data_IF_144293687411
#
_entry.id   IF_144293687411
#
_cell.length_a   1.000
_cell.length_b   1.000
_cell.length_c   1.000
_cell.angle_alpha   90.00
_cell.angle_beta   90.00
_cell.angle_gamma   90.00
#
_symmetry.space_group_name_H-M   'P 1'
#
loop_
_entity.id
_entity.type
_entity.pdbx_description
1 polymer ?
#
# COMPACT_ATOMS: atom_id res chain seq x y z
N UNK A 1 21.84 1.33 -50.51
CA UNK A 1 22.08 0.78 -49.39
C UNK A 1 21.76 1.01 -48.41
N UNK A 2 20.98 0.01 -47.84
CA UNK A 2 21.13 -1.70 -47.36
C UNK A 2 21.93 -1.16 -46.22
N UNK A 3 21.97 -2.12 -44.92
CA UNK A 3 20.73 -2.98 -44.33
C UNK A 3 21.37 -3.12 -42.51
N UNK A 4 20.00 -3.34 -42.45
CA UNK A 4 19.43 -4.29 -41.10
C UNK A 4 20.33 -5.10 -40.35
N UNK A 5 20.14 -4.88 -39.01
CA UNK A 5 20.07 -5.72 -38.01
C UNK A 5 21.38 -5.96 -36.74
N UNK A 6 20.59 -6.63 -35.51
CA UNK A 6 19.24 -6.71 -35.14
C UNK A 6 19.82 -7.56 -33.55
N UNK A 7 19.03 -7.38 -32.48
CA UNK A 7 19.12 -8.23 -31.13
C UNK A 7 19.94 -8.26 -30.30
N UNK A 8 19.59 -8.11 -29.40
CA UNK A 8 18.60 -8.84 -28.51
C UNK A 8 19.45 -8.83 -26.68
N UNK A 9 18.40 -8.58 -26.14
CA UNK A 9 18.61 -8.56 -24.47
C UNK A 9 19.32 -8.56 -23.36
N UNK A 10 19.11 -7.53 -22.17
CA UNK A 10 18.72 -8.25 -20.37
C UNK A 10 18.20 -7.11 -19.66
N UNK A 11 17.34 -6.89 -19.16
CA UNK A 11 16.78 -6.34 -18.15
C UNK A 11 16.57 -6.98 -16.80
N UNK A 12 16.50 -5.29 -16.08
CA UNK A 12 16.69 -5.84 -14.31
C UNK A 12 16.03 -4.29 -13.80
N UNK A 13 14.69 -4.51 -13.64
CA UNK A 13 13.95 -2.86 -12.73
C UNK A 13 14.27 -3.56 -11.19
N UNK A 14 14.75 -2.37 -10.58
CA UNK A 14 14.04 -2.34 -9.29
C UNK A 14 12.52 -1.87 -8.81
N UNK A 15 12.05 -2.52 -7.71
CA UNK A 15 10.78 -2.48 -7.36
C UNK A 15 10.12 -1.76 -6.69
N UNK A 16 8.50 -1.36 -6.44
CA UNK A 16 7.92 -0.95 -5.68
C UNK A 16 6.75 0.21 -6.79
N UNK A 17 5.35 0.42 -5.60
CA UNK A 17 4.26 -0.26 -5.27
C UNK A 17 2.93 -0.78 -6.14
N UNK A 18 2.46 -1.84 -5.48
CA UNK A 18 1.16 -2.48 -5.97
C UNK A 18 0.21 -1.25 -5.85
N UNK A 19 -0.82 -1.67 -7.12
CA UNK A 19 -2.49 -0.98 -6.84
C UNK A 19 -3.39 -2.10 -7.60
N UNK A 20 -4.29 -2.27 -6.55
CA UNK A 20 -5.49 -3.43 -6.76
C UNK A 20 -6.05 -2.92 -8.31
N UNK A 21 -7.49 -4.04 -8.44
CA UNK A 21 -8.22 -3.45 -9.89
C UNK A 21 -9.44 -3.96 -9.00
N UNK A 22 -10.46 -3.15 -9.32
CA UNK A 22 -11.86 -2.99 -8.95
C UNK A 22 -13.09 -3.83 -9.62
N UNK A 23 -14.12 -4.23 -8.61
CA UNK A 23 -15.24 -5.25 -9.25
C UNK A 23 -16.28 -3.79 -9.57
N UNK A 24 -17.08 -4.06 -10.80
CA UNK A 24 -18.16 -3.23 -10.56
C UNK A 24 -19.44 -3.16 -9.70
N UNK A 25 -19.77 -2.10 -9.80
CA UNK A 25 -20.93 -1.78 -9.16
C UNK A 25 -22.25 -1.61 -10.21
N UNK A 26 -22.99 -2.28 -10.07
CA UNK A 26 -24.60 -1.63 -10.43
C UNK A 26 -25.83 -1.95 -9.91
N UNK A 27 -27.03 -0.94 -8.92
CA UNK A 27 -28.08 -0.84 -7.97
C UNK A 27 -29.15 -0.66 -9.01
N UNK A 28 -30.11 -1.69 -9.08
CA UNK A 28 -31.00 -1.68 -9.62
C UNK A 28 -32.92 -1.55 -8.66
N UNK A 29 -33.75 -0.64 -8.29
CA UNK A 29 -34.69 -0.55 -7.57
C UNK A 29 -35.62 -1.37 -8.23
N UNK A 30 -36.76 -2.12 -7.78
CA UNK A 30 -37.86 -2.53 -8.03
C UNK A 30 -38.85 -2.07 -7.65
N UNK A 31 -39.67 -1.54 -8.92
CA UNK A 31 -41.62 -1.12 -8.52
C UNK A 31 -42.42 -1.55 -8.98
N UNK A 32 -43.54 -1.88 -8.65
CA UNK A 32 -44.36 -3.35 -8.92
C UNK A 32 -44.79 -3.08 -10.30
N UNK A 33 -45.55 -4.58 -10.49
CA UNK A 33 -46.97 -4.93 -10.70
C UNK A 33 -47.00 -6.20 -11.00
N UNK A 34 -47.58 -7.57 -10.63
CA UNK A 34 -49.04 -7.40 -11.00
C UNK A 34 -49.41 -8.94 -10.53
N UNK A 35 -50.97 -9.09 -9.82
CA UNK A 35 -51.22 -10.11 -9.42
C UNK A 35 -51.80 -11.48 -10.10
N UNK A 36 -51.39 -12.86 -9.84
CA UNK A 36 -52.17 -13.44 -9.91
C UNK A 36 -51.98 -14.68 -9.12
N UNK A 37 -53.13 -15.16 -8.42
CA UNK A 37 -53.06 -16.33 -7.23
C UNK A 37 -52.97 -17.75 -8.07
N UNK A 38 -52.45 -18.88 -7.90
CA UNK A 38 -52.53 -20.20 -7.55
C UNK A 38 -53.95 -20.87 -8.32
N UNK A 39 -53.29 -21.70 -9.12
CA UNK A 39 -53.83 -22.90 -9.50
C UNK A 39 -52.60 -23.43 -9.83
N UNK A 40 -53.04 -25.03 -9.28
CA UNK A 40 -51.75 -25.95 -10.24
C UNK A 40 -51.12 -26.54 -8.67
N UNK A 41 -51.59 -27.39 -7.70
CA UNK A 41 -51.22 -28.00 -6.41
C UNK A 41 -51.05 -29.88 -6.92
N UNK A 42 -50.92 -29.66 -8.16
CA UNK A 42 -50.87 -31.40 -8.42
C UNK A 42 -49.63 -31.62 -9.02
N UNK A 43 -48.41 -30.93 -8.83
CA UNK A 43 -47.53 -31.11 -9.95
C UNK A 43 -45.87 -31.04 -9.39
N UNK A 44 -45.80 -30.79 -8.20
CA UNK A 44 -45.19 -31.04 -7.53
C UNK A 44 -45.01 -31.81 -6.70
N UNK A 45 -44.64 -33.35 -6.65
CA UNK A 45 -44.50 -34.38 -6.37
C UNK A 45 -43.24 -35.00 -6.71
N UNK A 46 -43.08 -35.33 -8.31
CA UNK A 46 -41.79 -35.67 -9.04
C UNK A 46 -40.26 -35.27 -9.01
N UNK A 47 -40.59 -33.85 -8.83
CA UNK A 47 -39.32 -33.21 -8.43
C UNK A 47 -38.53 -33.70 -7.15
N UNK A 48 -39.38 -33.74 -6.20
CA UNK A 48 -39.46 -34.13 -4.52
C UNK A 48 -38.91 -35.52 -4.55
N UNK A 49 -39.20 -36.46 -5.01
CA UNK A 49 -38.49 -37.79 -5.02
C UNK A 49 -37.05 -37.81 -5.83
N UNK A 50 -37.07 -37.32 -6.74
CA UNK A 50 -36.16 -37.35 -7.61
C UNK A 50 -34.49 -36.39 -6.95
N UNK A 51 -35.00 -35.16 -6.26
CA UNK A 51 -33.69 -34.52 -5.37
C UNK A 51 -33.62 -35.44 -3.86
N UNK A 52 -34.47 -36.46 -3.32
CA UNK A 52 -34.13 -37.44 -2.52
C UNK A 52 -32.67 -38.26 -3.26
N UNK A 53 -33.44 -38.61 -4.27
CA UNK A 53 -32.59 -39.96 -4.78
C UNK A 53 -31.49 -39.57 -5.13
N UNK A 54 -31.23 -38.03 -5.83
CA UNK A 54 -29.74 -37.45 -6.23
C UNK A 54 -29.01 -37.46 -4.70
N UNK A 55 -29.90 -36.75 -3.37
CA UNK A 55 -29.27 -36.49 -2.35
C UNK A 55 -28.66 -37.58 -1.31
N UNK A 56 -29.54 -39.31 -1.94
CA UNK A 56 -28.67 -40.04 -1.13
C UNK A 56 -27.42 -40.56 -2.08
N UNK A 57 -27.79 -40.65 -3.20
CA UNK A 57 -26.50 -41.01 -4.43
C UNK A 57 -24.99 -39.86 -3.87
N UNK A 58 -25.45 -38.35 -3.79
CA UNK A 58 -24.09 -37.79 -3.47
C UNK A 58 -23.87 -38.03 -1.67
N UNK A 59 -24.89 -38.55 -0.82
CA UNK A 59 -24.25 -38.99 0.36
C UNK A 59 -23.75 -40.33 0.28
N UNK A 60 -23.87 -41.20 -0.17
CA UNK A 60 -22.58 -42.63 -0.41
C UNK A 60 -21.63 -42.41 -1.21
N UNK A 61 -21.82 -41.25 -1.89
CA UNK A 61 -20.38 -41.63 -2.93
C UNK A 61 -19.46 -40.25 -2.29
N UNK A 62 -19.74 -39.33 -1.28
CA UNK A 62 -19.14 -38.71 -0.14
C UNK A 62 -18.66 -39.67 0.91
N UNK A 63 -19.31 -40.86 1.30
CA UNK A 63 -18.80 -41.32 2.65
C UNK A 63 -17.73 -42.36 2.01
N UNK A 64 -17.78 -42.81 0.93
CA UNK A 64 -17.20 -43.71 0.64
C UNK A 64 -15.47 -42.97 -0.35
N UNK A 65 -16.13 -41.52 -0.51
CA UNK A 65 -14.83 -40.93 -1.36
C UNK A 65 -13.92 -40.80 0.12
N UNK A 66 -14.26 -40.42 1.67
CA UNK A 66 -13.60 -40.01 2.49
C UNK A 66 -12.99 -41.33 3.21
N UNK A 67 -13.49 -42.67 3.55
CA UNK A 67 -12.97 -43.64 3.70
C UNK A 67 -11.94 -43.88 3.00
N UNK A 68 -12.30 -43.74 1.32
CA UNK A 68 -10.72 -43.84 0.82
C UNK A 68 -9.34 -43.23 0.79
N UNK A 69 -10.19 -41.45 1.56
CA UNK A 69 -9.17 -40.51 1.34
C UNK A 69 -8.43 -41.36 2.73
N UNK A 70 -9.09 -41.61 3.81
CA UNK A 70 -8.54 -41.82 5.27
C UNK A 70 -7.63 -42.76 5.24
N UNK A 71 -7.56 -44.13 4.31
CA UNK A 71 -6.94 -44.84 4.13
C UNK A 71 -5.75 -44.77 3.30
N UNK A 72 -6.00 -43.78 2.32
CA UNK A 72 -4.66 -43.50 1.83
C UNK A 72 -3.95 -42.49 2.47
N UNK A 73 -4.29 -41.45 3.35
CA UNK A 73 -3.63 -40.38 4.14
C UNK A 73 -2.75 -41.88 5.23
N UNK A 74 -3.87 -42.71 5.50
CA UNK A 74 -2.83 -43.15 6.85
C UNK A 74 -1.59 -43.99 6.35
N UNK A 75 -1.67 -44.40 4.82
CA UNK A 75 -0.76 -45.49 4.09
C UNK A 75 0.20 -44.28 4.00
N UNK A 76 0.01 -43.34 3.12
CA UNK A 76 1.16 -42.26 2.87
C UNK A 76 1.87 -41.75 4.37
N UNK A 77 0.54 -42.10 5.45
CA UNK A 77 1.74 -41.54 6.61
C UNK A 77 2.65 -42.28 7.13
N UNK A 78 2.04 -43.80 7.03
CA UNK A 78 2.95 -44.89 7.86
C UNK A 78 4.59 -45.26 6.82
N UNK A 79 4.31 -44.99 5.39
CA UNK A 79 5.17 -44.62 4.33
C UNK A 79 6.17 -43.22 5.06
N UNK A 80 6.06 -42.29 5.03
CA UNK A 80 6.67 -41.06 5.78
C UNK A 80 7.23 -41.74 6.69
N UNK A 81 6.41 -41.97 7.78
CA UNK A 81 7.65 -42.79 9.45
C UNK A 81 8.64 -43.49 8.78
N UNK A 82 8.05 -44.46 8.15
CA UNK A 82 9.30 -45.71 8.27
C UNK A 82 10.45 -45.48 7.03
N UNK A 83 10.08 -44.14 6.41
CA UNK A 83 11.16 -43.48 5.19
C UNK A 83 11.95 -42.40 6.05
N UNK A 84 11.45 -41.91 7.19
CA UNK A 84 11.96 -41.08 7.86
C UNK A 84 12.95 -41.29 8.97
N UNK A 85 12.76 -42.52 9.52
CA UNK A 85 13.33 -43.54 10.64
C UNK A 85 14.49 -44.06 9.87
N UNK A 86 14.29 -44.39 8.58
CA UNK A 86 15.91 -45.11 8.29
C UNK A 86 16.90 -44.00 7.68
N UNK A 87 16.23 -42.65 7.52
CA UNK A 87 17.28 -41.52 7.10
C UNK A 87 17.80 -40.76 8.28
N UNK A 88 16.84 -41.05 9.35
CA UNK A 88 17.38 -40.84 11.01
C UNK A 88 18.52 -41.82 11.71
N UNK A 89 18.50 -43.00 11.44
CA UNK A 89 19.09 -43.58 11.86
C UNK A 89 20.85 -43.36 10.80
N UNK A 90 20.57 -43.25 9.43
CA UNK A 90 21.79 -43.20 8.70
C UNK A 90 22.51 -41.70 9.28
N UNK A 91 21.81 -40.84 9.48
CA UNK A 91 22.19 -39.56 10.33
C UNK A 91 22.97 -39.57 11.66
N UNK A 92 22.26 -40.40 12.55
CA UNK A 92 23.01 -41.15 13.12
C UNK A 92 24.06 -41.62 13.49
N UNK A 93 24.01 -42.73 12.69
CA UNK A 93 25.42 -43.47 12.42
C UNK A 93 26.59 -42.21 12.10
N UNK A 94 26.20 -41.47 10.84
CA UNK A 94 27.26 -41.02 10.60
C UNK A 94 27.97 -39.22 11.50
N UNK A 95 27.11 -39.41 12.65
CA UNK A 95 27.77 -38.44 13.92
C UNK A 95 28.44 -39.65 14.53
N UNK A 96 28.33 -40.65 14.98
CA UNK A 96 28.92 -41.53 16.11
C UNK A 96 30.51 -41.55 14.97
N UNK A 97 30.40 -41.89 13.40
CA UNK A 97 31.64 -41.62 12.72
C UNK A 97 32.71 -40.62 12.76
N UNK A 98 32.14 -39.35 13.30
CA UNK A 98 32.79 -38.05 13.07
C UNK A 98 32.92 -37.79 14.58
N UNK A 99 32.46 -38.39 15.73
CA UNK A 99 32.65 -38.19 16.89
C UNK A 99 33.83 -39.02 17.28
N UNK A 100 34.12 -40.32 16.99
CA UNK A 100 35.09 -41.22 16.46
C UNK A 100 36.64 -40.13 16.04
N UNK A 101 36.64 -39.87 14.78
CA UNK A 101 37.60 -38.50 14.24
C UNK A 101 38.06 -37.65 14.50
N UNK A 102 36.98 -36.91 15.51
CA UNK A 102 37.13 -35.76 16.64
C UNK A 102 38.24 -36.49 18.07
N UNK A 103 37.82 -37.36 18.51
CA UNK A 103 38.48 -37.56 19.62
C UNK A 103 40.24 -37.57 19.22
N UNK A 104 40.80 -38.13 18.10
CA UNK A 104 41.71 -37.93 17.68
C UNK A 104 42.47 -37.00 17.82
N UNK A 105 42.36 -36.02 17.28
CA UNK A 105 42.09 -34.75 17.15
C UNK A 105 42.19 -33.74 18.66
N UNK A 106 41.31 -34.10 19.30
CA UNK A 106 40.96 -33.89 20.58
C UNK A 106 42.05 -34.08 21.61
N UNK A 107 43.07 -35.45 21.55
CA UNK A 107 43.99 -35.77 21.98
C UNK A 107 45.30 -35.13 21.90
N UNK A 108 45.63 -35.14 20.11
CA UNK A 108 46.51 -34.64 19.95
C UNK A 108 46.89 -32.88 20.15
N UNK A 109 45.55 -32.48 20.32
CA UNK A 109 46.18 -30.64 20.85
C UNK A 109 46.04 -30.73 22.58
N UNK A 110 45.47 -31.73 22.94
CA UNK A 110 45.78 -31.84 24.78
C UNK A 110 46.88 -31.99 25.00
N UNK A 111 46.99 -33.10 24.60
CA UNK A 111 48.51 -33.90 24.38
C UNK A 111 50.25 -32.46 24.69
N UNK A 112 49.79 -31.67 23.26
CA UNK A 112 50.69 -30.51 22.99
C UNK A 112 50.32 -29.65 23.84
N UNK A 113 48.91 -29.52 24.37
CA UNK A 113 48.95 -28.20 25.72
C UNK A 113 49.43 -28.65 27.27
N UNK A 114 49.36 -30.08 27.48
CA UNK A 114 50.15 -30.73 28.32
C UNK A 114 51.73 -30.56 28.27
N UNK A 115 52.66 -31.29 27.02
CA UNK A 115 53.43 -30.74 27.04
C UNK A 115 54.30 -29.37 27.16
N UNK A 116 53.11 -28.20 26.82
CA UNK A 116 53.59 -26.95 26.77
C UNK A 116 53.75 -26.39 28.24
N UNK A 117 52.44 -27.04 29.24
CA UNK A 117 52.07 -26.88 30.34
C UNK A 117 53.38 -27.46 31.60
N UNK A 118 53.94 -28.76 31.31
CA UNK A 118 55.34 -28.86 31.70
C UNK A 118 56.34 -28.40 31.29
N UNK A 119 56.25 -27.58 30.21
CA UNK A 119 57.62 -26.76 29.59
C UNK A 119 57.66 -25.36 30.48
N UNK A 120 56.07 -24.97 30.82
CA UNK A 120 55.44 -23.73 31.58
C UNK A 120 56.36 -23.63 32.62
N UNK A 121 55.60 -24.76 33.47
CA UNK A 121 56.40 -25.03 34.95
C UNK A 121 57.65 -25.08 35.27
N UNK A 122 58.76 -25.09 34.32
CA UNK A 122 60.11 -24.81 34.15
C UNK A 122 60.65 -23.28 34.39
N UNK A 123 59.76 -22.44 33.76
CA UNK A 123 59.72 -21.25 33.93
C UNK A 123 58.25 -20.60 34.12
N UNK A 124 58.31 -19.93 35.46
CA UNK A 124 56.86 -20.05 35.63
C UNK A 124 56.72 -18.33 35.82
N UNK A 125 58.10 -17.21 35.81
CA UNK A 125 57.78 -16.11 35.92
C UNK A 125 57.90 -15.14 34.33
N UNK A 126 58.55 -15.46 33.43
CA UNK A 126 58.65 -15.27 32.28
C UNK A 126 57.26 -15.66 31.48
N UNK A 127 57.00 -17.18 31.78
CA UNK A 127 55.80 -17.66 30.62
C UNK A 127 54.56 -16.86 31.39
N UNK A 128 54.15 -16.86 33.05
CA UNK A 128 53.08 -15.97 33.36
C UNK A 128 52.73 -14.42 32.56
N UNK A 129 54.56 -13.80 32.65
CA UNK A 129 54.47 -12.38 31.99
C UNK A 129 53.58 -12.86 30.34
N UNK A 130 54.27 -13.31 29.84
CA UNK A 130 54.50 -13.49 28.25
C UNK A 130 52.69 -14.34 27.58
N UNK A 131 52.08 -14.78 28.77
CA UNK A 131 50.67 -15.14 28.66
C UNK A 131 49.67 -14.23 29.34
N UNK A 132 49.98 -13.36 29.49
CA UNK A 132 49.42 -12.15 30.73
C UNK A 132 49.10 -10.81 29.40
N UNK A 133 50.36 -11.02 29.00
CA UNK A 133 50.68 -9.53 28.36
C UNK A 133 50.05 -9.62 26.93
N UNK A 134 50.48 -11.55 26.24
CA UNK A 134 49.88 -11.65 24.73
C UNK A 134 47.91 -11.73 24.99
N UNK A 135 47.68 -11.97 26.10
CA UNK A 135 46.48 -12.15 26.74
C UNK A 135 45.92 -10.81 26.48
N UNK A 136 46.46 -9.46 27.22
CA UNK A 136 45.44 -8.50 27.29
C UNK A 136 45.90 -7.45 26.12
N UNK A 137 46.83 -7.92 24.82
CA UNK A 137 47.40 -7.32 23.38
C UNK A 137 46.16 -8.36 22.74
N UNK A 138 46.30 -9.26 22.89
CA UNK A 138 45.37 -10.57 22.27
C UNK A 138 43.59 -10.37 22.21
N UNK A 139 43.70 -10.29 23.57
CA UNK A 139 41.85 -9.71 23.73
C UNK A 139 42.02 -8.70 23.26
N UNK A 140 40.47 -8.53 22.18
CA UNK A 140 39.84 -7.18 21.34
C UNK A 140 39.13 -5.92 22.62
N UNK A 141 39.04 -6.64 23.70
CA UNK A 141 38.49 -5.65 24.54
C UNK A 141 39.50 -4.70 25.39
N UNK A 142 40.18 -5.46 25.95
CA UNK A 142 41.46 -4.46 27.09
C UNK A 142 42.47 -3.46 26.13
N UNK A 143 42.25 -4.33 24.65
CA UNK A 143 42.86 -3.39 24.02
C UNK A 143 42.59 -2.18 23.63
N UNK A 144 40.81 -1.93 23.10
CA UNK A 144 40.57 -1.29 22.97
C UNK A 144 40.00 -0.08 23.79
N UNK A 145 39.81 -0.86 25.19
CA UNK A 145 39.65 0.30 26.75
C UNK A 145 41.05 1.21 26.82
N UNK A 146 42.02 0.90 26.59
CA UNK A 146 43.72 1.00 27.10
C UNK A 146 44.05 2.21 25.82
N UNK A 147 43.10 1.97 24.75
CA UNK A 147 43.18 2.97 23.47
C UNK A 147 42.29 4.25 24.22
N UNK A 148 41.23 3.99 24.17
CA UNK A 148 40.43 4.98 24.51
C UNK A 148 40.51 5.95 25.51
N UNK A 149 41.20 4.74 26.75
CA UNK A 149 41.65 5.50 27.82
C UNK A 149 42.60 6.78 28.13
N UNK A 150 43.66 6.42 27.08
CA UNK A 150 44.84 7.15 26.70
C UNK A 150 44.42 8.07 26.07
N UNK A 151 43.68 8.02 24.46
CA UNK A 151 43.29 9.48 24.28
C UNK A 151 42.08 10.20 24.65
N UNK A 152 41.48 9.86 25.65
CA UNK A 152 40.45 10.95 26.79
C UNK A 152 41.62 11.64 27.59
N UNK A 153 42.58 10.65 28.24
CA UNK A 153 43.84 11.46 28.65
C UNK A 153 44.50 12.84 28.04
N UNK A 154 44.45 12.66 26.72
CA UNK A 154 45.17 13.49 25.79
C UNK A 154 44.42 14.71 25.22
N UNK A 155 42.65 14.67 25.43
CA UNK A 155 42.11 15.57 24.93
C UNK A 155 41.44 17.25 26.17
N UNK A 156 42.31 18.40 25.96
CA UNK A 156 42.44 19.31 26.86
C UNK A 156 40.93 19.61 27.05
N UNK A 157 40.67 19.75 27.98
CA UNK A 157 39.65 20.27 28.87
C UNK A 157 39.10 21.38 27.79
N UNK A 158 40.10 22.67 27.83
CA UNK A 158 40.09 23.80 27.22
C UNK A 158 39.70 23.23 25.49
N UNK A 159 40.50 22.36 24.82
CA UNK A 159 39.96 22.11 23.44
C UNK A 159 38.28 21.61 23.35
N UNK A 160 38.17 21.05 24.42
CA UNK A 160 36.63 20.35 24.02
C UNK A 160 35.59 22.05 24.86
N UNK A 161 35.90 22.75 25.86
CA UNK A 161 35.33 24.24 25.78
C UNK A 161 34.99 24.83 24.42
N UNK A 162 36.05 25.13 24.10
CA UNK A 162 36.25 25.70 22.77
C UNK A 162 35.36 25.42 21.88
N UNK A 163 35.65 24.28 21.78
CA UNK A 163 34.57 23.37 20.39
C UNK A 163 33.24 23.38 21.00
N UNK A 164 32.88 22.94 22.06
CA UNK A 164 31.34 22.94 22.58
C UNK A 164 30.95 24.89 22.48
N UNK A 165 31.44 25.82 22.59
CA UNK A 165 31.39 27.46 22.19
C UNK A 165 31.36 27.77 20.74
N UNK A 166 32.02 27.17 19.89
CA UNK A 166 31.86 27.32 18.55
C UNK A 166 30.67 26.67 17.89
N UNK A 167 30.30 25.50 18.40
CA UNK A 167 28.61 24.92 18.23
C UNK A 167 27.61 25.78 18.88
N UNK A 168 27.59 26.32 19.85
CA UNK A 168 26.77 27.14 20.88
C UNK A 168 26.49 27.88 19.65
N UNK A 169 27.49 28.56 19.30
CA UNK A 169 27.82 30.16 18.32
C UNK A 169 27.09 29.86 17.03
N UNK A 170 27.39 28.41 16.44
CA UNK A 170 26.87 27.98 15.04
C UNK A 170 25.44 27.69 15.00
N UNK A 171 24.51 27.20 15.93
CA UNK A 171 23.19 26.69 16.63
C UNK A 171 22.83 28.23 16.77
N UNK A 172 23.21 28.98 17.38
CA UNK A 172 22.88 31.13 17.42
C UNK A 172 22.45 31.50 16.17
N UNK A 173 23.25 30.84 15.38
CA UNK A 173 23.03 31.29 13.86
C UNK A 173 22.32 30.79 13.02
N UNK A 174 21.86 29.49 13.40
CA UNK A 174 20.67 28.32 12.95
C UNK A 174 19.46 28.93 13.03
N UNK A 175 19.23 29.33 14.29
CA UNK A 175 18.34 29.69 14.61
C UNK A 175 17.96 31.26 14.61
N UNK A 176 18.72 31.84 14.14
CA UNK A 176 18.42 33.13 13.82
C UNK A 176 17.99 32.99 12.58
N UNK A 177 18.63 32.49 11.38
CA UNK A 177 18.61 32.09 10.27
C UNK A 177 16.77 31.99 10.53
N UNK A 178 16.61 30.60 10.95
CA UNK A 178 15.09 29.99 11.05
C UNK A 178 13.94 30.98 11.61
N UNK A 179 14.37 31.71 13.01
CA UNK A 179 13.71 32.84 13.05
C UNK A 179 13.00 33.46 11.68
N UNK A 180 14.35 34.53 10.90
CA UNK A 180 14.00 35.00 9.81
C UNK A 180 13.00 34.70 9.05
N UNK A 181 13.12 33.16 8.67
CA UNK A 181 12.67 32.13 7.76
C UNK A 181 10.83 32.10 7.96
N UNK A 182 10.97 31.85 9.18
CA UNK A 182 10.04 31.70 9.95
C UNK A 182 8.77 33.23 9.70
N UNK A 183 8.97 33.71 10.35
CA UNK A 183 8.82 35.18 10.27
C UNK A 183 8.03 35.48 8.98
N UNK A 184 9.14 34.98 7.88
CA UNK A 184 8.61 35.13 6.67
C UNK A 184 7.34 34.49 5.96
N UNK A 185 7.38 33.25 6.33
CA UNK A 185 6.82 32.09 6.23
C UNK A 185 5.71 32.41 6.36
N UNK A 186 5.30 32.99 7.91
CA UNK A 186 3.91 33.30 8.52
C UNK A 186 3.31 34.36 7.50
N UNK A 187 3.95 35.53 7.10
CA UNK A 187 3.69 36.61 6.82
C UNK A 187 3.11 36.08 4.98
N UNK A 188 3.61 35.19 4.44
CA UNK A 188 2.87 34.44 3.12
C UNK A 188 1.99 34.05 3.18
N UNK A 189 1.81 33.03 4.26
CA UNK A 189 1.00 31.85 4.73
C UNK A 189 -0.63 33.06 4.81
N UNK A 190 -0.10 34.28 5.58
CA UNK A 190 -1.22 35.02 6.43
C UNK A 190 -1.53 36.06 4.94
N UNK A 191 -0.79 36.26 3.87
CA UNK A 191 -1.45 37.04 2.76
C UNK A 191 -1.95 35.96 1.70
N UNK A 192 -1.31 34.48 1.55
CA UNK A 192 -2.18 33.91 0.75
C UNK A 192 -3.80 33.44 1.09
N UNK A 193 -3.86 33.23 2.44
CA UNK A 193 -5.01 33.03 3.58
C UNK A 193 -6.15 34.36 3.31
N UNK A 194 -5.71 35.39 3.20
CA UNK A 194 -6.64 36.58 2.91
C UNK A 194 -6.82 37.04 1.47
N UNK A 195 -5.78 36.45 0.00
CA UNK A 195 -6.26 36.03 -0.91
C UNK A 195 -6.91 34.80 -1.11
N UNK A 196 -6.91 33.56 -0.69
CA UNK A 196 -8.02 32.92 -0.64
C UNK A 196 -9.37 32.88 -0.33
N UNK A 197 -9.28 34.01 0.50
CA UNK A 197 -11.01 34.43 1.20
C UNK A 197 -11.63 35.15 0.21
N UNK A 198 -10.60 36.30 -0.08
CA UNK A 198 -10.96 36.87 -1.21
C UNK A 198 -11.65 36.00 -2.84
N UNK A 199 -10.73 35.64 -3.10
CA UNK A 199 -11.32 34.59 -3.81
C UNK A 199 -12.42 33.88 -3.63
N UNK A 200 -12.41 33.17 -2.67
CA UNK A 200 -13.54 32.98 -2.53
C UNK A 200 -14.83 32.90 -2.40
N UNK A 201 -14.68 34.24 -1.74
CA UNK A 201 -16.42 35.36 -1.75
C UNK A 201 -16.71 35.98 -3.42
N UNK A 202 -15.90 35.91 -3.98
CA UNK A 202 -16.12 36.67 -5.05
C UNK A 202 -16.59 35.61 -6.34
N UNK A 203 -15.95 34.40 -6.00
CA UNK A 203 -16.53 33.07 -6.79
C UNK A 203 -17.73 32.26 -6.40
N UNK A 204 -18.38 32.75 -4.98
CA UNK A 204 -19.69 32.87 -4.13
C UNK A 204 -20.76 33.55 -5.12
N UNK A 205 -20.27 35.22 -5.10
CA UNK A 205 -20.93 36.47 -5.61
C UNK A 205 -20.98 35.90 -7.20
N UNK A 206 -20.01 35.59 -7.98
CA UNK A 206 -20.21 35.22 -9.24
C UNK A 206 -21.18 33.97 -9.53
N UNK A 207 -20.81 32.79 -8.74
CA UNK A 207 -22.01 32.05 -8.57
C UNK A 207 -23.46 32.00 -8.59
N UNK A 208 -23.60 33.23 -7.76
CA UNK A 208 -24.90 33.49 -7.54
C UNK A 208 -25.50 34.56 -8.47
N UNK A 209 -24.98 35.51 -9.49
CA UNK A 209 -24.75 35.39 -10.39
C UNK A 209 -25.32 34.72 -11.95
N UNK A 210 -24.51 33.39 -12.02
CA UNK A 210 -25.15 32.59 -12.76
C UNK A 210 -26.15 31.79 -12.29
N UNK A 211 -26.09 31.78 -11.38
CA UNK A 211 -27.29 31.01 -10.91
C UNK A 211 -29.11 31.81 -10.97
N UNK A 212 -28.73 33.25 -11.17
CA UNK A 212 -29.86 34.12 -11.60
C UNK A 212 -30.36 34.06 -13.04
N UNK A 213 -28.79 34.00 -13.61
CA UNK A 213 -28.96 33.88 -15.44
C UNK A 213 -29.61 32.85 -15.94
N UNK A 214 -29.11 31.37 -14.82
CA UNK A 214 -29.46 30.02 -15.31
C UNK A 214 -31.35 30.09 -14.79
N UNK A 215 -31.73 31.00 -13.67
CA UNK A 215 -33.17 31.36 -13.47
C UNK A 215 -34.06 31.88 -14.56
N UNK A 216 -33.20 33.01 -15.05
CA UNK A 216 -33.91 34.09 -16.40
C UNK A 216 -33.79 32.84 -17.56
N UNK A 217 -32.63 32.29 -17.96
CA UNK A 217 -32.71 31.42 -19.14
C UNK A 217 -33.82 30.39 -18.89
N UNK A 218 -34.01 29.73 -17.84
CA UNK A 218 -34.83 28.75 -17.61
C UNK A 218 -36.38 29.19 -17.95
N UNK A 219 -36.49 30.47 -17.18
CA UNK A 219 -38.06 30.98 -17.65
C UNK A 219 -38.29 31.54 -18.96
N UNK A 220 -37.41 32.30 -19.93
CA UNK A 220 -37.31 32.18 -21.36
C UNK A 220 -37.70 31.05 -22.22
N UNK A 221 -36.62 29.84 -21.44
CA UNK A 221 -37.23 28.42 -22.15
C UNK A 221 -38.72 28.05 -22.22
N UNK A 222 -39.04 27.91 -20.96
CA UNK A 222 -40.47 27.72 -20.73
C UNK A 222 -41.46 28.66 -21.45
N UNK A 223 -41.26 30.03 -21.07
CA UNK A 223 -42.33 31.14 -22.41
C UNK A 223 -42.16 30.46 -23.92
N UNK A 224 -40.62 30.55 -24.38
CA UNK A 224 -40.54 29.90 -25.75
C UNK A 224 -41.40 28.39 -25.99
N UNK A 225 -41.11 27.67 -24.93
CA UNK A 225 -42.11 26.26 -25.04
C UNK A 225 -43.22 25.79 -25.07
N UNK A 226 -43.62 27.33 -24.41
CA UNK A 226 -45.40 27.77 -24.22
C UNK A 226 -45.40 28.24 -25.16
N UNK A 227 -44.81 29.24 -25.75
CA UNK A 227 -45.49 29.87 -27.43
C UNK A 227 -45.65 28.74 -28.53
N UNK A 228 -44.42 28.09 -28.29
CA UNK A 228 -44.09 27.04 -30.00
C UNK A 228 -45.41 26.33 -29.74
N UNK A 229 -46.04 25.58 -28.15
CA UNK A 229 -47.54 24.87 -28.15
C UNK A 229 -48.43 25.77 -28.65
N UNK A 230 -48.41 27.12 -28.47
CA UNK A 230 -49.89 27.62 -29.15
C UNK A 230 -49.97 27.45 -30.76
N UNK A 231 -48.31 28.03 -31.03
CA UNK A 231 -48.19 28.13 -32.40
C UNK A 231 -48.32 27.08 -32.52
N UNK A 232 -48.19 25.77 -32.67
CA UNK A 232 -48.98 24.46 -32.97
C UNK A 232 -50.27 24.24 -33.66
N UNK A 233 -51.01 24.99 -33.13
CA UNK A 233 -52.50 25.05 -32.73
C UNK A 233 -52.97 25.50 -34.24
N UNK A 234 -52.25 27.13 -34.15
CA UNK A 234 -52.26 27.62 -35.46
C UNK A 234 -51.90 27.09 -37.08
N UNK A 235 -53.10 26.89 -38.13
CA UNK A 235 -52.63 26.38 -39.27
C UNK A 235 -52.05 27.15 -40.19
N UNK A 236 -51.47 28.30 -40.09
CA UNK A 236 -51.66 29.48 -40.73
C UNK A 236 -49.71 29.38 -41.40
N UNK A 237 -49.20 29.60 -42.80
CA UNK A 237 -48.06 29.52 -43.06
C UNK A 237 -47.15 30.33 -42.52
N UNK A 238 -47.36 31.55 -41.85
CA UNK A 238 -46.98 32.84 -40.99
C UNK A 238 -46.54 32.03 -39.77
N UNK A 239 -46.71 31.24 -39.42
CA UNK A 239 -46.81 30.45 -38.24
C UNK A 239 -45.51 29.25 -37.90
N UNK A 240 -45.36 28.99 -39.16
CA UNK A 240 -44.71 28.16 -39.86
C UNK A 240 -42.66 28.72 -39.65
N UNK A 241 -42.82 30.13 -39.50
CA UNK A 241 -41.45 30.58 -39.58
C UNK A 241 -41.28 31.09 -37.94
N UNK A 242 -42.05 31.58 -37.17
CA UNK A 242 -42.28 31.94 -35.88
C UNK A 242 -42.02 30.74 -35.15
N UNK A 243 -42.53 29.38 -35.54
CA UNK A 243 -42.28 27.94 -34.66
C UNK A 243 -40.96 27.86 -34.66
N UNK A 244 -39.97 27.58 -36.01
CA UNK A 244 -38.75 27.91 -36.32
C UNK A 244 -38.28 28.65 -35.53
N UNK A 245 -38.01 29.88 -35.20
CA UNK A 245 -37.45 30.97 -34.21
C UNK A 245 -37.67 30.79 -33.06
N UNK A 246 -38.71 30.39 -32.48
CA UNK A 246 -39.07 30.05 -30.91
C UNK A 246 -38.38 28.72 -30.93
N UNK A 247 -37.89 27.37 -31.38
CA UNK A 247 -37.96 26.45 -31.54
C UNK A 247 -36.29 26.49 -31.22
N UNK A 248 -35.63 27.39 -32.10
CA UNK A 248 -34.28 27.87 -31.91
C UNK A 248 -33.62 28.67 -30.57
N UNK A 249 -34.71 29.79 -30.32
CA UNK A 249 -34.41 30.35 -29.10
C UNK A 249 -34.35 29.56 -27.83
N UNK A 250 -35.89 28.59 -27.37
CA UNK A 250 -35.64 27.65 -26.71
C UNK A 250 -34.67 27.16 -26.95
N UNK A 251 -34.36 26.36 -27.89
CA UNK A 251 -32.77 25.51 -27.98
C UNK A 251 -31.28 26.22 -27.50
N UNK A 252 -31.49 27.18 -28.12
CA UNK A 252 -30.29 28.71 -27.44
C UNK A 252 -30.11 28.34 -26.29
N UNK A 253 -31.24 29.00 -25.67
CA UNK A 253 -31.84 29.37 -24.26
C UNK A 253 -31.42 28.00 -23.05
N UNK A 254 -31.40 26.65 -23.77
CA UNK A 254 -31.48 25.27 -23.29
C UNK A 254 -30.11 25.09 -23.12
N UNK A 255 -29.06 25.49 -23.62
CA UNK A 255 -27.79 25.51 -24.43
C UNK A 255 -27.13 26.42 -23.03
N UNK A 256 -27.32 27.13 -23.66
CA UNK A 256 -26.69 28.06 -22.59
C UNK A 256 -26.69 28.04 -20.81
N UNK A 257 -28.16 27.91 -21.17
CA UNK A 257 -28.31 27.18 -19.01
C UNK A 257 -27.71 25.82 -18.81
N UNK A 258 -27.65 25.19 -19.88
CA UNK A 258 -26.76 23.67 -19.57
C UNK A 258 -25.50 24.21 -18.84
N UNK A 259 -24.66 24.67 -19.98
CA UNK A 259 -23.14 25.54 -19.56
C UNK A 259 -23.23 26.64 -18.36
N UNK A 260 -24.09 27.02 -18.21
CA UNK A 260 -23.96 27.89 -16.95
C UNK A 260 -24.35 26.65 -15.76
N UNK A 261 -24.77 25.74 -15.86
CA UNK A 261 -25.09 24.64 -15.01
C UNK A 261 -23.99 24.07 -14.65
N UNK A 262 -22.83 24.02 -15.81
CA UNK A 262 -21.38 22.83 -15.45
C UNK A 262 -20.72 24.16 -15.02
N UNK A 263 -20.51 25.32 -14.73
CA UNK A 263 -19.82 26.26 -13.88
C UNK A 263 -20.01 26.57 -12.54
N UNK A 264 -21.70 26.06 -12.28
CA UNK A 264 -22.26 26.30 -10.95
C UNK A 264 -21.54 25.34 -10.50
N UNK A 265 -21.86 24.04 -11.30
CA UNK A 265 -21.80 22.75 -9.97
C UNK A 265 -19.72 22.80 -9.82
N UNK A 266 -19.15 23.31 -10.85
CA UNK A 266 -17.56 23.58 -10.79
C UNK A 266 -17.16 23.96 -9.64
N UNK A 267 -17.89 25.08 -9.26
CA UNK A 267 -17.86 26.39 -7.52
C UNK A 267 -18.61 25.41 -7.02
N UNK A 268 -19.16 23.94 -6.68
CA UNK A 268 -19.66 23.83 -5.75
C UNK A 268 -19.18 22.96 -5.38
N UNK A 269 -18.18 21.97 -6.76
CA UNK A 269 -17.27 20.95 -6.31
C UNK A 269 -16.01 21.24 -5.53
N UNK A 270 -15.77 22.92 -5.48
CA UNK A 270 -14.55 23.25 -4.38
C UNK A 270 -15.04 23.57 -3.19
N UNK A 271 -16.28 23.43 -2.47
CA UNK A 271 -16.95 23.44 -1.56
C UNK A 271 -17.53 24.68 -1.20
N UNK A 272 -17.71 25.63 -2.50
CA UNK A 272 -18.27 26.71 -2.22
C UNK A 272 -19.83 26.64 -2.34
N UNK A 273 -20.57 27.15 -1.52
CA UNK A 273 -21.92 26.99 -1.35
C UNK A 273 -22.14 28.17 -1.96
N UNK A 274 -23.50 28.04 -3.21
CA UNK A 274 -23.56 29.37 -4.32
C UNK A 274 -25.36 29.34 -4.39
#
# INVERSE_FOLDING_TARGET
>A
MAAIAESSEANADSPSPSPSPSLPADRVKHEDKSDTVGQGLGEFVPWIDNAVQQAQLAQKTVENTLENAIVVTKSRLDRLLTTSSVHFNQTLDSLQDLKSEYSVYEDLVFGKIREGLLLAASHPLTTTGAVLGVGVLGLKRPRRFLYYSAMRLFVSEEALLSRADAKVKELQKSIDFLKAESAKLENRAVQAEGEMIRGRTKLRQAGKQIRSVIQSAYRIERQAAGLKDVLRELPRREVSRFRSQVSNLASEAKKERNVLTKEVTKISNYGISV
#
